data_IF_907292003118
#
_entry.id   IF_907292003118
#
_cell.length_a   1.000
_cell.length_b   1.000
_cell.length_c   1.000
_cell.angle_alpha   90.00
_cell.angle_beta   90.00
_cell.angle_gamma   90.00
#
_symmetry.space_group_name_H-M   'P 1'
#
loop_
_entity.id
_entity.type
_entity.pdbx_description
1 polymer ?
#
# COMPACT_ATOMS: atom_id res chain seq x y z
N UNK A 1 2.46 -7.48 -8.59
CA UNK A 1 1.53 -8.28 -7.49
C UNK A 1 1.76 -7.72 -5.86
N UNK A 2 0.83 -7.68 -5.33
CA UNK A 2 0.87 -7.62 -4.08
C UNK A 2 1.13 -8.80 -3.40
N UNK A 3 2.06 -9.35 -2.72
CA UNK A 3 1.35 -10.41 -1.65
C UNK A 3 1.20 -10.17 -0.44
N UNK A 4 0.61 -10.70 0.55
CA UNK A 4 -0.29 -10.84 1.82
C UNK A 4 1.02 -11.19 2.73
N UNK A 5 1.49 -10.84 3.44
CA UNK A 5 1.93 -11.89 4.78
C UNK A 5 1.04 -11.46 5.80
N UNK A 6 0.38 -12.50 6.93
CA UNK A 6 -0.59 -12.36 7.19
C UNK A 6 0.30 -12.67 8.65
N UNK A 7 1.67 -13.06 9.15
CA UNK A 7 1.98 -13.28 10.23
C UNK A 7 2.43 -11.31 11.05
N UNK A 8 2.36 -10.29 10.04
CA UNK A 8 2.31 -8.79 10.34
C UNK A 8 1.58 -8.02 9.67
N UNK A 9 0.30 -8.95 9.50
CA UNK A 9 -0.65 -7.95 9.05
C UNK A 9 0.09 -6.84 7.80
N UNK A 10 0.87 -7.37 6.69
CA UNK A 10 1.52 -6.27 5.42
C UNK A 10 1.93 -6.84 4.45
N UNK A 11 1.30 -6.11 3.44
CA UNK A 11 1.34 -6.46 1.90
C UNK A 11 2.26 -5.53 1.24
N UNK A 12 2.96 -6.27 0.30
CA UNK A 12 4.38 -6.29 -0.17
C UNK A 12 4.62 -6.69 -1.74
N UNK A 13 4.61 -5.13 -2.36
CA UNK A 13 4.78 -5.15 -3.69
C UNK A 13 6.34 -5.41 -3.61
N UNK A 14 7.10 -6.59 -4.64
CA UNK A 14 8.46 -6.88 -4.77
C UNK A 14 8.59 -5.62 -6.08
N UNK A 15 7.56 -5.20 -6.77
CA UNK A 15 7.83 -4.24 -7.87
C UNK A 15 8.24 -2.95 -7.59
N UNK A 16 7.28 -2.58 -6.07
CA UNK A 16 6.99 -1.11 -5.98
C UNK A 16 7.98 -1.08 -4.85
N UNK A 17 9.37 -1.64 -4.68
CA UNK A 17 9.92 -1.12 -3.27
C UNK A 17 9.10 -0.37 -2.05
N UNK A 18 8.04 -0.59 -2.06
CA UNK A 18 6.92 -0.09 -1.06
C UNK A 18 6.11 -1.54 -0.59
N UNK A 19 5.77 -1.15 1.11
CA UNK A 19 5.50 -2.33 1.75
C UNK A 19 4.74 -1.55 2.70
N UNK A 20 3.28 -2.02 2.54
CA UNK A 20 2.12 -1.15 3.65
C UNK A 20 2.04 -2.53 4.28
N UNK A 21 1.73 -2.11 5.85
CA UNK A 21 1.33 -2.65 6.87
C UNK A 21 0.35 -1.39 7.96
N UNK A 22 -0.39 -2.83 8.23
CA UNK A 22 -1.03 -2.46 9.53
C UNK A 22 -0.75 -2.72 10.38
N UNK A 23 -0.84 -1.77 11.53
CA UNK A 23 -0.37 -1.60 13.30
C UNK A 23 -1.55 -1.41 14.06
N UNK A 24 -1.65 -1.91 15.45
CA UNK A 24 -2.23 -1.31 16.20
C UNK A 24 -1.38 -0.57 17.24
N UNK A 25 -1.71 0.24 17.90
CA UNK A 25 -1.20 0.79 19.28
C UNK A 25 -1.53 0.62 20.03
N UNK A 26 -1.34 1.05 21.21
CA UNK A 26 -1.26 0.91 22.80
C UNK A 26 -2.70 1.83 23.04
N UNK A 27 -2.90 2.31 22.11
CA UNK A 27 -4.72 3.10 22.19
C UNK A 27 -5.29 2.64 21.78
N UNK A 28 -5.58 1.37 21.34
CA UNK A 28 -6.35 0.93 20.43
C UNK A 28 -6.39 0.94 19.17
N UNK A 29 -6.28 2.37 18.77
CA UNK A 29 -6.05 2.75 17.56
C UNK A 29 -5.56 1.91 16.04
N UNK A 30 -6.17 1.57 14.92
CA UNK A 30 -5.21 1.38 13.91
C UNK A 30 -4.54 1.83 13.30
N UNK A 31 -3.57 2.02 12.80
CA UNK A 31 -2.45 2.56 11.92
C UNK A 31 -2.17 1.93 10.56
N UNK A 32 -2.25 2.61 9.29
CA UNK A 32 -1.97 2.17 8.20
C UNK A 32 -0.78 2.79 7.56
N UNK A 33 0.59 2.11 7.17
CA UNK A 33 1.71 3.11 7.00
C UNK A 33 2.54 2.53 5.67
N UNK A 34 3.14 2.99 4.98
CA UNK A 34 3.99 2.72 4.23
C UNK A 34 5.34 2.58 4.54
N UNK A 35 6.23 2.15 4.23
CA UNK A 35 7.63 1.90 4.10
C UNK A 35 8.18 2.15 2.92
N UNK A 36 9.02 2.89 2.50
CA UNK A 36 9.83 3.80 1.74
C UNK A 36 11.08 3.81 2.49
N UNK A 37 12.44 2.77 1.25
CA UNK A 37 13.75 2.99 1.62
C UNK A 37 14.26 2.83 3.57
N UNK A 38 13.22 2.13 3.64
CA UNK A 38 13.39 1.32 5.40
C UNK A 38 12.93 2.26 6.27
N UNK A 39 11.82 3.92 5.86
CA UNK A 39 10.95 4.24 6.85
C UNK A 39 9.78 4.56 6.43
N UNK A 40 9.56 4.44 7.76
CA UNK A 40 7.46 4.06 7.57
C UNK A 40 7.52 5.03 7.65
N UNK A 41 6.30 5.92 6.42
CA UNK A 41 5.48 6.74 6.63
C UNK A 41 4.28 6.41 6.80
N UNK A 42 3.28 6.85 8.04
CA UNK A 42 1.85 7.24 8.61
C UNK A 42 1.14 7.52 7.23
N UNK A 43 0.25 6.64 6.90
CA UNK A 43 -0.77 7.39 6.00
C UNK A 43 -1.88 7.18 6.54
N UNK A 44 -2.53 6.53 7.55
CA UNK A 44 -3.86 6.77 8.17
C UNK A 44 -4.15 6.44 9.56
N UNK A 45 -5.34 6.35 10.40
CA UNK A 45 -5.44 6.01 11.45
C UNK A 45 -7.33 5.84 11.57
N UNK A 46 -7.48 4.76 12.12
CA UNK A 46 -8.52 4.38 12.18
C UNK A 46 -8.95 3.51 13.50
N UNK A 47 -10.14 3.92 14.39
CA UNK A 47 -10.89 3.40 15.05
C UNK A 47 -10.93 1.52 15.18
N UNK A 48 -11.71 1.20 14.17
CA UNK A 48 -11.82 -0.44 13.58
C UNK A 48 -10.55 -0.98 13.08
N UNK A 49 -10.39 -1.66 13.40
CA UNK A 49 -9.30 -3.06 12.82
C UNK A 49 -9.92 -2.97 10.97
N UNK A 50 -11.27 -3.08 11.04
CA UNK A 50 -12.19 -3.16 9.70
C UNK A 50 -11.90 -2.26 8.77
N UNK A 51 -12.11 -0.86 9.44
CA UNK A 51 -12.31 0.28 8.43
C UNK A 51 -10.62 0.27 8.02
N UNK A 52 -9.53 0.06 8.54
CA UNK A 52 -7.81 0.32 8.49
C UNK A 52 -7.80 -1.09 7.78
N UNK A 53 -8.35 -2.04 7.18
CA UNK A 53 -7.89 -3.04 6.29
C UNK A 53 -8.45 -2.37 5.16
N UNK A 54 -9.96 -2.54 4.87
CA UNK A 54 -10.27 -1.41 3.99
C UNK A 54 -9.71 -0.45 2.79
N UNK A 55 -9.04 0.62 3.64
CA UNK A 55 -8.20 1.45 3.72
C UNK A 55 -7.21 0.57 2.74
N UNK A 56 -6.14 -0.17 3.86
CA UNK A 56 -5.09 -0.47 3.24
C UNK A 56 -4.95 -1.60 1.98
N UNK A 57 -6.50 -1.87 1.64
CA UNK A 57 -6.39 -2.98 0.48
C UNK A 57 -6.83 -1.84 -0.57
N UNK A 58 -7.75 -1.19 -0.69
CA UNK A 58 -7.99 -0.05 -1.67
C UNK A 58 -6.81 0.66 -2.23
N UNK A 59 -5.82 1.02 -1.18
CA UNK A 59 -4.76 1.72 -1.35
C UNK A 59 -3.78 1.31 -2.13
N UNK A 60 -3.44 0.08 -1.96
CA UNK A 60 -2.95 -0.98 -2.58
C UNK A 60 -2.84 -1.03 -3.70
N UNK A 61 -4.74 -1.55 -3.89
CA UNK A 61 -5.20 -1.37 -5.26
C UNK A 61 -4.93 -0.28 -6.54
N UNK A 62 -5.20 1.27 -5.55
CA UNK A 62 -4.88 2.68 -6.02
C UNK A 62 -3.27 2.60 -6.65
N UNK A 63 -2.25 1.94 -6.11
CA UNK A 63 -0.91 1.91 -6.02
C UNK A 63 -0.72 1.14 -7.71
N UNK A 64 -1.77 -0.25 -6.93
CA UNK A 64 -1.54 -0.74 -8.80
C UNK A 64 -2.04 -0.40 -9.95
N UNK A 65 -2.99 0.18 -9.87
CA UNK A 65 -3.78 0.97 -10.98
C UNK A 65 -2.85 2.17 -11.03
N UNK A 66 -2.05 3.06 -10.36
CA UNK A 66 -1.18 3.91 -11.09
C UNK A 66 -0.29 3.56 -12.05
N UNK A 67 0.54 2.55 -11.49
CA UNK A 67 1.41 1.85 -12.39
C UNK A 67 0.87 1.66 -14.15
N UNK A 68 -0.61 1.05 -14.15
CA UNK A 68 -1.04 0.66 -14.96
C UNK A 68 -1.64 2.41 -16.47
N UNK A 69 -1.78 3.18 -15.27
CA UNK A 69 -1.65 4.32 -16.21
C UNK A 69 -0.58 5.45 -16.55
N UNK A 70 0.82 4.64 -15.88
CA UNK A 70 1.99 5.14 -16.19
C UNK A 70 3.09 4.21 -17.40
N UNK A 71 2.11 3.36 -17.58
CA UNK A 71 2.80 2.26 -18.76
C UNK A 71 1.91 2.70 -19.87
N UNK A 72 0.67 3.05 -19.55
CA UNK A 72 -0.02 3.26 -21.25
C UNK A 72 0.47 4.73 -21.80
N UNK A 73 0.88 5.65 -20.66
CA UNK A 73 1.35 7.17 -21.26
C UNK A 73 2.95 6.61 -21.58
N UNK A 74 3.40 6.20 -21.35
CA UNK A 74 4.57 5.70 -21.85
C UNK A 74 4.68 5.30 -23.21
N UNK A 75 3.91 3.81 -23.62
CA UNK A 75 4.03 3.23 -25.08
C UNK A 75 3.39 4.29 -26.07
N UNK A 76 2.76 5.01 -25.43
CA UNK A 76 1.97 6.27 -26.64
C UNK A 76 3.07 7.67 -27.28
N UNK A 77 4.31 7.12 -27.04
CA UNK A 77 5.66 8.07 -27.70
C UNK A 77 5.75 7.43 -28.61
N UNK A 78 6.11 6.15 -28.93
CA UNK A 78 6.95 4.99 -30.17
C UNK A 78 6.18 4.68 -31.02
N UNK A 79 5.16 6.00 -31.48
CA UNK A 79 5.18 5.42 -33.19
C UNK A 79 4.99 6.77 -34.01
N UNK A 80 5.74 7.25 -34.14
CA UNK A 80 6.21 8.32 -35.25
C UNK A 80 7.68 7.77 -35.74
#
# INVERSE_FOLDING_TARGET
MWIRYTKKDMLINPDAIAWLHLSRTRGGVYVVAELINGQSVQLAMFETEQEAREFLEAFADELAGKKEKTEEKVVRKKKE
#
